data_IF_395988027665
#
_entry.id   IF_395988027665
#
_cell.length_a   1.000
_cell.length_b   1.000
_cell.length_c   1.000
_cell.angle_alpha   90.00
_cell.angle_beta   90.00
_cell.angle_gamma   90.00
#
_symmetry.space_group_name_H-M   'P 1'
#
loop_
_entity.id
_entity.type
_entity.pdbx_description
1 polymer ?
#
# COMPACT_ATOMS: atom_id res chain seq x y z
N UNK A 1 -6.65 -27.53 -15.02
CA UNK A 1 -5.75 -26.47 -14.95
C UNK A 1 -4.93 -27.70 -15.12
N UNK A 2 -3.36 -27.77 -15.95
CA UNK A 2 -2.26 -27.84 -15.64
C UNK A 2 -1.91 -27.64 -14.31
N UNK A 3 -0.83 -27.80 -13.97
CA UNK A 3 -0.10 -27.85 -12.67
C UNK A 3 1.02 -26.61 -12.86
N UNK A 4 1.41 -26.40 -14.24
CA UNK A 4 2.09 -25.40 -14.83
C UNK A 4 1.55 -23.44 -14.54
N UNK A 5 0.05 -23.73 -15.00
CA UNK A 5 -1.02 -22.72 -14.49
C UNK A 5 -1.08 -22.05 -13.49
N UNK A 6 -0.61 -22.64 -12.41
CA UNK A 6 -0.81 -22.56 -10.99
C UNK A 6 0.52 -22.15 -10.59
N UNK A 7 1.72 -22.65 -11.03
CA UNK A 7 2.99 -22.32 -10.51
C UNK A 7 3.20 -20.87 -10.96
N UNK A 8 2.80 -20.62 -11.91
CA UNK A 8 3.02 -19.69 -12.91
C UNK A 8 2.51 -18.60 -12.44
N UNK A 9 0.55 -18.19 -12.33
CA UNK A 9 0.56 -17.55 -11.23
C UNK A 9 0.81 -16.99 -10.08
N UNK A 10 1.13 -18.06 -9.50
CA UNK A 10 1.89 -18.15 -8.34
C UNK A 10 3.27 -17.30 -7.92
N UNK A 11 4.07 -17.21 -9.28
CA UNK A 11 4.81 -17.14 -9.56
C UNK A 11 4.97 -15.19 -9.91
N UNK A 12 4.45 -15.26 -10.61
CA UNK A 12 3.76 -13.92 -11.04
C UNK A 12 3.32 -12.99 -9.73
N UNK A 13 2.66 -13.42 -9.32
CA UNK A 13 1.91 -12.99 -7.97
C UNK A 13 3.29 -12.72 -6.92
N UNK A 14 3.72 -13.76 -6.58
CA UNK A 14 4.77 -13.32 -5.83
C UNK A 14 5.84 -12.26 -6.27
N UNK A 15 6.19 -12.52 -7.85
CA UNK A 15 7.61 -11.27 -8.07
C UNK A 15 6.29 -9.82 -7.93
N UNK A 16 5.49 -9.70 -8.24
CA UNK A 16 4.45 -8.28 -8.20
C UNK A 16 4.51 -7.84 -6.26
N UNK A 17 4.19 -8.69 -5.27
CA UNK A 17 4.25 -8.73 -4.00
C UNK A 17 5.84 -8.04 -3.43
N UNK A 18 7.01 -8.86 -4.10
CA UNK A 18 8.39 -8.87 -3.98
C UNK A 18 8.91 -6.95 -4.00
N UNK A 19 7.88 -6.65 -5.05
CA UNK A 19 8.30 -5.07 -5.32
C UNK A 19 8.09 -3.96 -4.23
N UNK A 20 7.35 -4.77 -3.29
CA UNK A 20 7.54 -4.01 -1.95
C UNK A 20 8.90 -3.91 -1.42
N UNK A 21 9.17 -5.20 -1.27
CA UNK A 21 10.53 -5.16 -0.88
C UNK A 21 11.82 -4.26 -1.21
N UNK A 22 11.76 -4.63 -2.69
CA UNK A 22 12.34 -3.57 -3.62
C UNK A 22 12.40 -2.20 -3.53
N UNK A 23 11.21 -1.43 -3.13
CA UNK A 23 10.67 -0.13 -2.42
C UNK A 23 11.30 0.12 -1.02
N UNK A 24 11.50 -0.75 -0.39
CA UNK A 24 12.14 -0.78 1.07
C UNK A 24 13.92 -0.34 0.67
N UNK A 25 14.65 -1.77 0.07
CA UNK A 25 16.37 -1.24 -0.62
C UNK A 25 16.39 0.57 -1.39
N UNK A 26 14.98 0.79 -1.96
CA UNK A 26 15.46 1.90 -2.60
C UNK A 26 14.90 2.91 -1.74
N UNK A 27 14.40 2.99 -0.47
CA UNK A 27 14.65 3.80 0.22
C UNK A 27 15.60 4.15 1.51
N UNK A 28 16.56 2.93 0.76
CA UNK A 28 17.83 2.72 1.89
C UNK A 28 19.05 3.28 0.99
N UNK A 29 18.77 3.45 -0.54
CA UNK A 29 20.34 3.49 -1.38
C UNK A 29 20.84 5.27 -0.79
N UNK A 30 20.34 6.30 -0.42
CA UNK A 30 21.17 7.26 0.42
C UNK A 30 21.66 6.89 1.83
N UNK A 31 23.04 7.43 1.87
CA UNK A 31 23.75 6.30 3.02
C UNK A 31 23.23 7.55 4.10
N UNK A 32 23.07 8.38 3.85
CA UNK A 32 22.81 9.88 4.61
C UNK A 32 21.27 10.52 4.40
N UNK A 33 20.40 10.47 5.45
CA UNK A 33 18.90 10.40 5.46
C UNK A 33 18.49 11.41 5.81
N UNK A 34 18.61 12.55 5.08
CA UNK A 34 18.21 14.01 5.82
C UNK A 34 16.55 14.14 5.70
N UNK A 35 16.21 14.85 6.51
CA UNK A 35 14.50 15.36 6.72
C UNK A 35 14.09 15.38 5.81
N UNK A 36 14.49 16.37 4.53
CA UNK A 36 14.26 16.98 3.44
C UNK A 36 14.09 15.76 2.18
N UNK A 37 15.09 14.39 2.48
CA UNK A 37 14.53 13.17 2.26
C UNK A 37 13.34 12.59 2.35
N UNK A 38 13.33 12.40 3.67
CA UNK A 38 12.17 11.34 4.32
C UNK A 38 10.81 12.15 3.45
N UNK A 39 10.45 13.44 3.85
CA UNK A 39 9.90 14.71 3.67
C UNK A 39 9.63 14.32 1.86
N UNK A 40 10.67 14.07 0.98
CA UNK A 40 10.28 13.68 -0.85
C UNK A 40 9.62 12.35 -0.59
N UNK A 41 10.20 11.51 0.07
CA UNK A 41 9.56 9.92 0.27
C UNK A 41 7.75 9.97 0.48
N UNK A 42 8.01 10.40 1.76
CA UNK A 42 6.45 10.42 2.66
C UNK A 42 5.80 11.27 1.37
N UNK A 43 5.77 12.35 0.69
CA UNK A 43 5.03 13.05 -0.02
C UNK A 43 4.98 12.66 -1.53
N UNK A 44 5.98 11.98 -1.69
CA UNK A 44 5.86 10.84 -2.99
C UNK A 44 5.02 9.54 -3.04
N UNK A 45 5.23 8.78 -1.90
CA UNK A 45 4.55 8.10 -1.60
C UNK A 45 2.84 8.50 -1.42
N UNK A 46 2.80 9.18 -0.45
CA UNK A 46 1.29 9.89 -0.16
C UNK A 46 0.53 10.20 -1.56
N UNK A 47 1.42 10.86 -2.47
CA UNK A 47 0.65 11.05 -4.14
C UNK A 47 0.54 10.20 -4.49
N UNK A 48 1.14 8.89 -4.86
CA UNK A 48 1.17 7.55 -5.41
C UNK A 48 -0.76 7.09 -4.67
N UNK A 49 0.09 6.52 -3.79
CA UNK A 49 -1.35 6.39 -2.86
C UNK A 49 -2.58 7.19 -2.93
N UNK A 50 -2.32 8.50 -3.08
CA UNK A 50 -3.69 9.07 -3.42
C UNK A 50 -3.73 8.79 -5.02
N UNK A 51 -3.29 8.61 -5.98
CA UNK A 51 -3.98 8.54 -6.96
C UNK A 51 -4.05 7.06 -7.84
N UNK A 52 -3.49 6.26 -7.21
CA UNK A 52 -4.21 4.70 -7.04
C UNK A 52 -5.53 4.45 -6.71
N UNK A 53 -5.73 4.58 -5.29
CA UNK A 53 -6.62 4.90 -4.52
C UNK A 53 -8.65 5.79 -5.44
N UNK A 54 -7.49 6.78 -6.57
CA UNK A 54 -8.96 7.01 -6.71
C UNK A 54 -8.86 6.70 -8.51
N UNK A 55 -7.82 6.36 -8.93
CA UNK A 55 -8.23 6.56 -10.30
C UNK A 55 -8.02 4.66 -10.65
N UNK A 56 -7.80 3.85 -9.95
CA UNK A 56 -7.43 2.45 -10.04
C UNK A 56 -8.50 1.84 -9.03
N UNK A 57 -8.21 1.77 -8.22
CA UNK A 57 -8.72 1.16 -6.83
C UNK A 57 -10.21 1.33 -6.88
N UNK A 58 -11.08 2.39 -6.33
CA UNK A 58 -11.96 2.93 -6.58
C UNK A 58 -12.84 2.32 -8.11
N UNK A 59 -12.34 2.65 -8.89
CA UNK A 59 -13.27 2.51 -10.30
C UNK A 59 -13.24 0.85 -10.17
N UNK A 60 -12.25 0.24 -9.91
CA UNK A 60 -12.30 -1.73 -10.19
C UNK A 60 -13.01 -1.97 -8.89
N UNK A 61 -13.47 -0.93 -7.45
CA UNK A 61 -14.61 -1.37 -6.77
C UNK A 61 -15.96 -1.37 -7.13
N UNK A 62 -15.80 -0.27 -8.04
CA UNK A 62 -17.13 0.41 -8.28
C UNK A 62 -18.05 -0.81 -9.90
N UNK A 63 -17.05 -1.37 -10.69
CA UNK A 63 -16.99 -2.28 -11.53
C UNK A 63 -17.18 -3.36 -10.99
N UNK A 64 -16.85 -4.04 -10.40
CA UNK A 64 -17.34 -5.06 -9.37
C UNK A 64 -18.91 -5.27 -8.67
N UNK A 65 -18.59 -3.57 -8.06
CA UNK A 65 -20.10 -3.89 -7.47
C UNK A 65 -21.28 -3.58 -8.83
N UNK A 66 -21.18 -2.48 -9.52
CA UNK A 66 -22.08 -2.36 -10.51
C UNK A 66 -22.19 -4.02 -11.48
N UNK A 67 -21.41 -4.98 -11.31
CA UNK A 67 -21.40 -5.54 -12.34
C UNK A 67 -22.38 -6.81 -11.44
N UNK A 68 -22.44 -6.73 -10.06
CA UNK A 68 -23.41 -7.82 -9.31
C UNK A 68 -24.65 -7.52 -9.15
N UNK A 69 -24.85 -5.46 -8.48
CA UNK A 69 -26.06 -4.99 -7.85
C UNK A 69 -26.62 -3.87 -8.72
N UNK A 70 -25.90 -4.23 -9.67
CA UNK A 70 -26.83 -3.45 -11.40
C UNK A 70 -26.31 -1.63 -10.87
N UNK A 71 -26.50 -0.94 -11.95
CA UNK A 71 -26.11 0.63 -11.79
C UNK A 71 -26.73 1.34 -11.24
N UNK A 72 -28.15 0.73 -10.15
CA UNK A 72 -28.61 1.69 -9.30
C UNK A 72 -27.73 1.83 -7.56
N UNK A 73 -27.34 -0.04 -7.41
CA UNK A 73 -26.77 -0.13 -6.24
C UNK A 73 -25.41 -0.04 -5.79
N UNK A 74 -24.75 -0.07 -6.60
CA UNK A 74 -23.51 -0.59 -7.06
C UNK A 74 -22.96 0.78 -6.59
N UNK A 75 -23.02 1.46 -7.35
CA UNK A 75 -22.04 3.08 -6.73
C UNK A 75 -22.53 3.37 -5.31
N UNK A 76 -23.73 3.23 -5.05
CA UNK A 76 -24.17 3.88 -3.70
C UNK A 76 -23.55 2.90 -2.52
N UNK A 77 -23.24 1.35 -2.96
CA UNK A 77 -22.25 0.36 -2.05
C UNK A 77 -21.11 0.46 -2.42
N UNK A 78 -20.74 0.51 -3.57
CA UNK A 78 -18.87 1.19 -3.86
C UNK A 78 -18.71 3.18 -2.61
N UNK A 79 -19.10 3.62 -2.61
CA UNK A 79 -19.32 4.84 -2.02
C UNK A 79 -19.30 4.53 -0.08
N UNK A 80 -20.65 3.92 0.08
CA UNK A 80 -20.61 3.13 1.60
C UNK A 80 -19.18 2.78 1.44
N UNK A 81 -18.72 1.53 1.10
CA UNK A 81 -17.21 0.53 1.65
C UNK A 81 -16.60 1.99 1.46
N UNK A 82 -16.12 2.85 0.67
CA UNK A 82 -14.92 3.89 0.31
C UNK A 82 -14.98 4.45 2.03
N UNK A 83 -16.38 5.11 2.11
CA UNK A 83 -16.39 5.61 3.83
C UNK A 83 -16.30 5.17 5.00
N UNK A 84 -16.99 3.37 4.76
CA UNK A 84 -16.72 2.88 5.48
C UNK A 84 -15.40 2.50 5.89
N UNK A 85 -14.72 2.55 4.98
CA UNK A 85 -12.77 2.30 4.87
C UNK A 85 -12.39 3.14 6.09
N UNK A 86 -12.66 4.64 5.28
CA UNK A 86 -12.07 5.70 5.79
C UNK A 86 -12.72 5.56 7.95
N UNK A 87 -13.64 5.32 8.17
CA UNK A 87 -14.21 5.36 9.03
C UNK A 87 -13.54 4.08 10.15
N UNK A 88 -13.58 3.03 9.15
CA UNK A 88 -12.69 1.99 10.12
C UNK A 88 -11.04 2.31 10.41
N UNK A 89 -10.49 2.85 9.70
CA UNK A 89 -9.72 2.97 9.66
C UNK A 89 -8.88 4.20 10.65
N UNK A 90 -9.85 5.44 10.70
CA UNK A 90 -10.12 6.20 11.73
C UNK A 90 -11.03 5.86 13.27
N UNK A 91 -11.10 5.05 13.67
CA UNK A 91 -11.61 4.58 14.47
C UNK A 91 -10.35 3.54 15.16
N UNK A 92 -9.56 2.36 13.94
CA UNK A 92 -8.78 1.51 14.46
C UNK A 92 -7.61 2.93 15.11
N UNK A 93 -7.08 3.81 14.20
CA UNK A 93 -6.62 4.99 14.72
C UNK A 93 -6.17 5.49 16.06
N UNK A 94 -7.99 6.08 16.55
CA UNK A 94 -7.46 6.42 17.81
C UNK A 94 -7.46 5.16 19.14
N UNK A 95 -8.07 3.99 18.38
CA UNK A 95 -7.71 2.16 19.95
C UNK A 95 -5.86 2.63 20.03
N UNK A 96 -5.18 2.86 19.15
CA UNK A 96 -4.14 2.64 19.26
C UNK A 96 -2.72 3.68 20.25
N UNK A 97 -2.33 2.78 21.16
CA UNK A 97 -1.93 3.66 22.46
C UNK A 97 -1.06 4.46 21.80
N UNK A 98 -0.14 5.61 22.14
CA UNK A 98 0.82 5.89 21.92
C UNK A 98 2.02 5.95 22.54
N UNK A 99 2.27 5.19 23.60
CA UNK A 99 2.93 4.35 24.13
C UNK A 99 3.99 3.66 23.09
N UNK A 100 4.86 4.35 22.19
CA UNK A 100 5.95 3.59 22.04
C UNK A 100 7.13 3.53 22.92
N UNK A 101 7.64 2.03 23.61
CA UNK A 101 8.31 2.41 24.36
C UNK A 101 9.88 2.61 24.11
N UNK A 102 10.43 3.62 24.71
CA UNK A 102 11.35 4.21 24.69
C UNK A 102 12.48 3.29 24.44
N UNK A 103 12.55 2.11 24.92
CA UNK A 103 13.99 1.17 25.13
C UNK A 103 14.01 0.10 23.70
N UNK A 104 14.04 1.03 22.66
CA UNK A 104 14.02 -0.06 21.67
C UNK A 104 14.63 1.31 20.66
N UNK A 105 15.20 2.41 20.69
CA UNK A 105 15.28 3.66 19.95
C UNK A 105 16.59 3.53 19.77
N UNK A 106 17.28 2.94 18.26
CA UNK A 106 18.88 2.87 18.30
C UNK A 106 18.88 4.51 17.48
N UNK A 107 20.64 4.73 17.76
CA UNK A 107 20.77 6.15 17.61
C UNK A 107 21.20 6.02 15.90
N UNK A 108 19.96 6.67 15.49
CA UNK A 108 19.80 7.65 14.13
C UNK A 108 19.30 9.10 14.35
N UNK A 109 20.42 9.70 13.93
CA UNK A 109 20.37 11.58 14.51
C UNK A 109 19.79 11.59 15.73
N UNK A 110 21.15 12.59 16.40
CA UNK A 110 21.03 13.12 17.69
C UNK A 110 19.63 14.10 17.58
N UNK A 111 18.97 14.42 16.62
CA UNK A 111 18.14 16.06 16.67
C UNK A 111 16.88 15.33 16.10
N UNK A 112 16.14 14.32 16.29
CA UNK A 112 14.70 14.08 15.97
C UNK A 112 14.42 13.55 17.83
N UNK A 113 13.36 14.29 18.39
CA UNK A 113 13.08 14.28 19.49
C UNK A 113 12.23 12.71 19.79
N UNK A 114 12.25 12.29 20.69
CA UNK A 114 11.39 11.21 21.37
C UNK A 114 10.04 10.62 20.75
N UNK A 115 9.66 11.92 21.10
CA UNK A 115 7.96 11.85 20.83
C UNK A 115 7.84 11.63 19.17
N UNK A 116 8.52 12.66 18.06
CA UNK A 116 8.97 11.88 16.86
C UNK A 116 9.33 10.52 16.33
N UNK A 117 9.74 9.83 17.21
CA UNK A 117 10.09 8.62 16.69
C UNK A 117 9.14 7.93 17.23
N UNK A 118 8.00 8.23 18.24
CA UNK A 118 7.06 7.50 18.40
C UNK A 118 6.32 7.05 16.96
N UNK A 119 5.82 8.55 16.87
CA UNK A 119 4.94 9.03 15.71
C UNK A 119 5.64 8.18 14.61
N UNK A 120 6.87 8.58 13.98
CA UNK A 120 7.46 7.56 12.64
C UNK A 120 7.29 5.97 12.62
N UNK A 121 7.26 5.32 13.95
CA UNK A 121 7.40 4.14 13.85
C UNK A 121 5.85 3.59 14.12
N UNK A 122 4.53 4.14 14.79
CA UNK A 122 3.25 4.21 14.55
C UNK A 122 2.91 4.21 13.06
N UNK A 123 2.68 4.75 12.25
CA UNK A 123 2.77 5.94 11.24
C UNK A 123 3.52 4.48 10.01
N UNK A 124 4.51 3.96 10.43
CA UNK A 124 5.06 3.18 9.74
C UNK A 124 4.72 1.58 9.78
N UNK A 125 4.38 1.51 10.68
CA UNK A 125 3.55 -0.06 11.08
C UNK A 125 2.40 -0.54 10.81
N UNK A 126 1.60 0.92 10.80
CA UNK A 126 0.27 1.42 10.10
C UNK A 126 0.09 1.12 9.18
N UNK A 127 0.70 1.75 8.23
CA UNK A 127 0.87 1.70 6.98
C UNK A 127 1.23 0.67 6.12
N UNK A 128 2.35 -0.89 6.97
CA UNK A 128 2.82 -1.75 6.81
C UNK A 128 1.55 -2.96 7.02
N UNK A 129 0.42 -2.40 8.10
CA UNK A 129 -0.52 -3.55 8.28
C UNK A 129 -1.75 -3.06 7.33
N UNK A 130 -2.23 -1.86 6.86
CA UNK A 130 -2.97 -1.05 6.19
C UNK A 130 -2.36 -1.53 4.56
N UNK A 131 -1.44 -1.36 3.85
CA UNK A 131 -0.70 -2.36 3.00
C UNK A 131 -0.76 -4.01 2.54
N UNK A 132 -0.81 -4.39 4.07
CA UNK A 132 -0.91 -6.06 3.24
C UNK A 132 -2.42 -6.51 3.67
N UNK A 133 -2.88 -5.31 4.30
CA UNK A 133 -4.76 -5.83 3.79
C UNK A 133 -4.89 -5.53 2.43
N UNK A 134 -4.68 -4.72 2.13
CA UNK A 134 -4.56 -4.38 0.50
C UNK A 134 -4.05 -4.83 -0.45
N UNK A 135 -2.74 -5.51 -0.14
CA UNK A 135 -2.22 -6.66 -0.83
C UNK A 135 -3.00 -8.14 -0.81
N UNK A 136 -3.72 -8.31 -0.01
CA UNK A 136 -3.94 -9.13 -0.20
C UNK A 136 -5.51 -10.03 -1.14
N UNK A 137 -6.17 -9.06 -1.19
CA UNK A 137 -7.28 -8.68 -2.19
C UNK A 137 -6.83 -8.81 -3.72
N UNK A 138 -5.92 -8.02 -3.40
CA UNK A 138 -4.87 -7.74 -4.86
C UNK A 138 -4.14 -9.05 -5.26
N UNK A 139 -3.77 -9.55 -4.43
CA UNK A 139 -2.66 -10.51 -4.60
C UNK A 139 -3.69 -12.26 -5.49
N UNK A 140 -4.81 -12.33 -5.11
CA UNK A 140 -5.45 -12.93 -5.31
C UNK A 140 -6.25 -12.57 -6.40
N UNK A 141 -6.57 -11.64 -6.94
CA UNK A 141 -7.40 -10.91 -8.37
C UNK A 141 -5.96 -11.28 -9.45
N UNK A 142 -4.83 -11.12 -9.29
CA UNK A 142 -3.83 -11.00 -9.79
C UNK A 142 -3.58 -12.48 -10.14
N UNK A 143 -3.66 -13.18 -9.42
CA UNK A 143 -3.41 -14.75 -9.30
C UNK A 143 -4.81 -15.50 -10.00
N UNK A 144 -5.88 -14.97 -9.90
CA UNK A 144 -7.26 -15.30 -11.05
C UNK A 144 -6.93 -15.07 -12.15
N UNK A 145 -6.51 -13.65 -12.50
CA UNK A 145 -5.84 -13.46 -14.12
C UNK A 145 -5.14 -14.02 -14.40
N UNK A 146 -4.21 -14.34 -13.90
CA UNK A 146 -2.84 -15.17 -14.61
C UNK A 146 -3.00 -16.59 -14.80
N UNK A 147 -4.48 -17.02 -13.74
CA UNK A 147 -4.92 -18.18 -14.39
C UNK A 147 -5.98 -18.60 -14.99
N UNK A 148 -6.58 -17.40 -16.00
CA UNK A 148 -7.63 -17.07 -16.58
C UNK A 148 -6.72 -16.79 -18.27
N UNK A 149 -5.78 -15.56 -18.01
CA UNK A 149 -5.16 -15.34 -19.37
C UNK A 149 -4.19 -14.93 -19.07
N UNK A 150 -3.02 -15.38 -19.25
CA UNK A 150 -1.38 -14.71 -19.07
C UNK A 150 -1.24 -13.68 -20.13
N UNK A 151 -1.39 -13.90 -21.41
CA UNK A 151 -1.26 -12.58 -22.15
C UNK A 151 -1.39 -11.08 -21.40
N UNK A 152 -2.88 -10.93 -20.35
CA UNK A 152 -3.44 -10.20 -19.95
C UNK A 152 -2.97 -9.80 -18.35
N UNK A 153 -2.41 -10.99 -18.07
CA UNK A 153 -2.30 -11.13 -16.55
C UNK A 153 -0.53 -10.29 -16.49
N UNK A 154 0.57 -10.42 -17.21
CA UNK A 154 1.44 -9.76 -17.21
C UNK A 154 2.03 -8.74 -17.09
N UNK A 155 0.82 -7.66 -18.25
CA UNK A 155 1.26 -6.43 -18.16
C UNK A 155 0.21 -6.18 -16.60
N UNK A 156 -0.71 -6.57 -16.12
CA UNK A 156 -1.05 -6.23 -14.88
C UNK A 156 -0.28 -6.65 -13.55
N UNK A 157 0.19 -7.27 -13.77
CA UNK A 157 1.58 -7.85 -12.65
C UNK A 157 2.46 -6.56 -12.42
N UNK A 158 3.18 -6.36 -14.10
CA UNK A 158 4.16 -5.25 -14.10
C UNK A 158 3.05 -3.70 -13.26
N UNK A 159 2.05 -3.96 -13.44
CA UNK A 159 1.55 -2.23 -13.01
C UNK A 159 1.51 -2.28 -11.33
N UNK A 160 0.97 -3.99 -10.95
CA UNK A 160 1.39 -3.87 -9.43
C UNK A 160 2.04 -3.98 -8.99
N UNK A 161 3.92 -4.01 -9.71
CA UNK A 161 5.01 -4.97 -9.52
C UNK A 161 5.31 -2.74 -9.13
N UNK A 162 5.07 -2.00 -10.07
CA UNK A 162 5.23 -0.81 -10.13
C UNK A 162 4.58 -0.08 -9.16
N UNK A 163 3.21 -0.43 -8.78
CA UNK A 163 2.77 0.43 -7.40
C UNK A 163 3.11 0.56 -6.34
N UNK A 164 3.38 -1.19 -5.96
CA UNK A 164 3.97 -1.96 -4.87
C UNK A 164 5.48 -0.68 -4.11
N UNK A 165 6.41 -0.84 -5.32
CA UNK A 165 7.59 -0.17 -5.04
C UNK A 165 7.37 1.26 -3.96
N UNK A 166 6.44 2.27 -4.73
CA UNK A 166 5.91 3.43 -3.10
C UNK A 166 5.31 2.82 -1.82
N UNK A 167 5.28 1.90 -2.17
CA UNK A 167 4.35 1.31 -0.53
C UNK A 167 5.74 0.52 -0.05
N UNK A 168 6.36 -0.08 -0.67
CA UNK A 168 7.82 -0.13 0.23
C UNK A 168 8.24 1.25 0.83
N UNK A 169 8.03 1.92 0.04
CA UNK A 169 9.00 3.08 0.61
C UNK A 169 7.88 3.45 1.90
N UNK A 170 7.07 3.94 1.73
CA UNK A 170 5.83 4.55 3.23
C UNK A 170 6.19 3.90 3.83
N UNK A 171 5.95 2.44 4.06
CA UNK A 171 6.34 1.53 5.55
C UNK A 171 8.33 1.60 5.70
N UNK A 172 8.81 1.58 5.03
CA UNK A 172 10.25 1.42 5.41
C UNK A 172 11.06 2.57 5.73
N UNK A 173 10.83 4.28 5.08
CA UNK A 173 11.18 5.09 5.08
C UNK A 173 10.64 5.66 7.29
N UNK A 174 9.78 5.32 7.28
CA UNK A 174 9.60 6.18 8.69
C UNK A 174 9.82 5.58 9.75
N UNK A 175 10.10 3.77 9.29
CA UNK A 175 10.49 3.09 10.57
C UNK A 175 12.19 3.23 10.38
N UNK A 176 12.81 3.25 9.43
CA UNK A 176 14.52 3.62 9.30
C UNK A 176 14.73 4.59 10.20
N UNK A 177 13.74 6.08 9.96
CA UNK A 177 14.00 7.17 10.65
C UNK A 177 13.90 7.10 12.51
N UNK A 178 12.49 6.15 12.68
CA UNK A 178 12.65 5.82 14.19
C UNK A 178 13.30 5.18 15.12
N UNK A 179 13.88 3.85 14.27
CA UNK A 179 15.21 3.08 14.90
C UNK A 179 15.89 2.76 14.12
N UNK A 180 16.06 3.75 13.29
CA UNK A 180 17.37 3.74 12.84
C UNK A 180 18.11 1.89 11.94
N UNK A 181 17.47 1.03 12.17
CA UNK A 181 17.30 -0.26 11.84
C UNK A 181 16.91 -0.28 10.43
N UNK A 182 17.48 -0.59 9.39
CA UNK A 182 17.34 -0.78 8.03
C UNK A 182 16.57 -2.83 7.49
N UNK A 183 17.13 -2.86 8.72
CA UNK A 183 16.78 -4.61 8.74
C UNK A 183 15.18 -4.59 9.21
N UNK A 184 15.03 -3.64 10.68
CA UNK A 184 13.44 -4.02 10.87
C UNK A 184 12.41 -3.20 9.92
N UNK A 185 13.08 -2.22 9.44
CA UNK A 185 12.73 -1.58 8.30
C UNK A 185 12.38 -2.67 7.04
N UNK A 186 12.54 -3.01 6.25
CA UNK A 186 12.96 -4.01 5.13
C UNK A 186 11.80 -5.30 5.84
N UNK A 187 12.25 -5.87 6.71
CA UNK A 187 11.42 -6.97 6.90
C UNK A 187 9.95 -6.75 7.44
N UNK A 188 9.36 -5.71 7.83
CA UNK A 188 8.49 -4.88 8.34
C UNK A 188 7.49 -4.57 6.85
N UNK A 189 8.28 -4.08 5.71
CA UNK A 189 7.82 -3.63 4.42
C UNK A 189 7.75 -4.89 3.64
N UNK A 190 8.96 -5.83 3.71
CA UNK A 190 8.45 -7.30 3.00
C UNK A 190 7.56 -7.98 2.98
N UNK A 191 7.33 -8.20 4.73
CA UNK A 191 6.04 -8.52 5.25
C UNK A 191 5.01 -8.33 4.97
N UNK A 192 4.44 -7.11 4.42
CA UNK A 192 3.67 -6.36 4.08
C UNK A 192 3.10 -7.06 2.64
N UNK A 193 4.32 -6.55 1.85
CA UNK A 193 4.58 -7.05 0.07
C UNK A 193 4.08 -8.77 -0.18
N UNK A 194 4.47 -9.53 1.38
CA UNK A 194 4.17 -11.26 1.64
C UNK A 194 2.77 -11.27 0.99
N UNK A 195 1.85 -10.45 1.99
CA UNK A 195 0.54 -11.07 1.88
C UNK A 195 -0.60 -11.01 0.35
N UNK A 196 0.44 -10.40 -0.82
CA UNK A 196 -0.14 -10.99 -2.52
C UNK A 196 -0.23 -12.07 -2.36
N UNK A 197 1.47 -12.85 -2.42
CA UNK A 197 1.51 -14.51 -2.69
C UNK A 197 0.30 -15.25 -1.38
N UNK A 198 0.18 -14.78 -0.56
CA UNK A 198 -0.68 -15.14 0.80
C UNK A 198 -2.22 -15.38 0.24
N UNK A 199 -2.75 -13.84 -0.40
CA UNK A 199 -3.84 -14.11 -0.87
C UNK A 199 -3.92 -14.81 -2.11
N UNK A 200 -3.09 -14.81 -3.29
CA UNK A 200 -3.17 -15.78 -4.01
C UNK A 200 -3.63 -17.60 -3.38
N UNK A 201 -2.37 -17.79 -2.22
CA UNK A 201 -2.99 -19.29 -1.60
C UNK A 201 -3.60 -19.06 -1.13
N UNK A 202 -4.25 -18.37 -0.19
CA UNK A 202 -5.31 -18.11 0.92
C UNK A 202 -6.80 -18.63 -0.29
N UNK A 203 -6.37 -17.35 -0.89
CA UNK A 203 -7.62 -17.10 -2.47
C UNK A 203 -8.31 -18.28 -3.10
N UNK A 204 -6.56 -18.88 -3.54
CA UNK A 204 -7.01 -20.16 -4.72
C UNK A 204 -7.86 -21.44 -3.59
N UNK A 205 -7.03 -21.61 -2.41
CA UNK A 205 -7.30 -23.16 -1.62
C UNK A 205 -8.89 -23.09 -1.07
N UNK A 206 -9.13 -21.92 -0.22
CA UNK A 206 -9.84 -21.68 0.41
C UNK A 206 -11.45 -20.82 0.18
N UNK A 207 -10.96 -19.93 -0.80
CA UNK A 207 -11.89 -18.98 -0.99
C UNK A 207 -12.34 -18.88 -2.42
N UNK A 208 -11.81 -19.56 -3.44
CA UNK A 208 -12.52 -19.68 -5.18
C UNK A 208 -13.60 -19.84 -4.95
N UNK A 209 -14.27 -20.43 -3.73
CA UNK A 209 -15.94 -21.37 -3.76
C UNK A 209 -16.84 -20.03 -2.94
N UNK A 210 -16.00 -18.72 -2.15
CA UNK A 210 -16.74 -18.00 -1.36
C UNK A 210 -16.86 -16.68 -1.40
N UNK A 211 -15.33 -16.04 -2.64
CA UNK A 211 -15.51 -14.93 -3.15
C UNK A 211 -16.22 -14.74 -3.87
N UNK A 212 -17.06 -13.77 -3.70
CA UNK A 212 -18.33 -13.19 -5.16
C UNK A 212 -17.42 -12.00 -5.83
N UNK A 213 -17.73 -11.12 -6.42
CA UNK A 213 -17.50 -10.35 -7.28
C UNK A 213 -18.08 -8.91 -5.82
N UNK A 214 -19.25 -8.76 -5.01
CA UNK A 214 -19.48 -7.71 -3.92
C UNK A 214 -18.83 -8.14 -3.25
N UNK A 215 -17.97 -9.26 -2.70
CA UNK A 215 -17.34 -9.09 -1.38
C UNK A 215 -16.08 -8.38 -1.79
N UNK A 216 -15.31 -8.33 -3.50
CA UNK A 216 -13.88 -7.94 -3.53
C UNK A 216 -13.73 -7.03 -3.85
N UNK A 217 -15.08 -6.55 -4.64
CA UNK A 217 -15.72 -4.69 -4.92
C UNK A 217 -15.82 -3.73 -3.10
N UNK A 218 -16.57 -4.97 -2.51
CA UNK A 218 -16.41 -4.06 -0.86
C UNK A 218 -15.02 -3.89 -0.25
N UNK A 219 -14.35 -4.92 -0.53
CA UNK A 219 -12.83 -5.17 0.35
C UNK A 219 -11.88 -3.71 -0.75
N UNK A 220 -12.05 -3.79 -2.34
CA UNK A 220 -11.62 -2.86 -2.74
C UNK A 220 -11.61 -0.91 -2.10
N UNK A 221 -13.05 -0.96 -2.26
CA UNK A 221 -13.97 0.29 -1.82
C UNK A 221 -13.35 0.41 -0.30
N UNK A 222 -13.26 -0.35 0.79
CA UNK A 222 -13.16 -0.18 1.91
C UNK A 222 -11.81 0.02 1.98
N UNK A 223 -10.76 -0.58 1.40
CA UNK A 223 -9.03 -0.27 0.86
C UNK A 223 -8.79 1.20 0.61
N UNK A 224 -9.87 1.30 -0.86
CA UNK A 224 -9.41 2.65 -1.38
C UNK A 224 -9.37 3.68 -0.31
N UNK A 225 -10.65 3.80 0.32
CA UNK A 225 -10.84 4.73 1.43
C UNK A 225 -9.53 4.44 2.78
N UNK A 226 -9.37 3.49 3.18
CA UNK A 226 -8.13 3.25 4.17
C UNK A 226 -6.88 4.15 3.15
N UNK A 227 -6.46 4.05 2.25
CA UNK A 227 -5.41 4.17 1.66
C UNK A 227 -5.20 5.94 2.09
N UNK A 228 -6.29 6.50 1.36
CA UNK A 228 -6.68 7.77 0.92
C UNK A 228 -6.52 8.50 2.74
N UNK A 229 -7.25 7.93 3.50
CA UNK A 229 -6.83 8.37 4.90
C UNK A 229 -5.76 8.35 5.63
N UNK A 230 -5.00 7.28 5.30
CA UNK A 230 -3.44 7.12 5.26
C UNK A 230 -2.96 8.50 4.88
N UNK A 231 -2.03 8.47 3.59
CA UNK A 231 -2.23 9.21 2.76
C UNK A 231 -2.40 10.95 3.40
N UNK A 232 -3.64 11.30 3.73
CA UNK A 232 -4.23 12.75 4.19
C UNK A 232 -3.99 12.82 5.62
N UNK A 233 -3.59 12.07 6.45
CA UNK A 233 -3.70 11.94 7.85
C UNK A 233 -2.81 11.75 8.55
N UNK A 234 -1.50 11.10 7.92
CA UNK A 234 -0.57 10.39 8.19
C UNK A 234 0.81 10.69 7.48
N UNK A 235 0.87 10.12 6.13
CA UNK A 235 1.95 10.28 5.43
C UNK A 235 1.98 12.41 5.02
N UNK A 236 0.99 12.97 4.32
CA UNK A 236 1.24 14.29 3.89
C UNK A 236 1.80 15.11 5.25
N UNK A 237 1.21 14.74 6.41
CA UNK A 237 0.90 15.62 7.43
C UNK A 237 2.38 15.44 8.23
N UNK A 238 3.36 14.19 7.77
CA UNK A 238 4.42 14.06 8.09
C UNK A 238 5.69 14.50 6.87
N UNK A 239 5.64 14.24 6.20
CA UNK A 239 6.32 14.83 4.83
C UNK A 239 6.41 16.52 4.99
N UNK A 240 5.38 17.26 5.62
CA UNK A 240 5.43 18.84 5.82
C UNK A 240 6.35 18.69 7.22
N UNK A 241 6.03 18.35 8.29
CA UNK A 241 6.57 18.46 9.50
C UNK A 241 7.97 18.41 9.36
N UNK A 242 8.48 16.81 8.43
CA UNK A 242 9.95 16.44 8.21
C UNK A 242 10.82 17.62 7.41
N UNK A 243 9.68 18.29 6.45
CA UNK A 243 10.26 18.55 5.34
C UNK A 243 10.28 20.25 5.40
N UNK A 244 10.48 20.95 4.14
CA UNK A 244 9.94 22.04 3.57
C UNK A 244 8.41 22.01 2.79
N UNK A 245 7.57 22.58 3.50
CA UNK A 245 6.40 22.41 3.00
C UNK A 245 6.31 22.28 1.28
N UNK A 246 6.86 22.82 0.65
CA UNK A 246 7.01 22.87 -1.29
C UNK A 246 7.43 21.47 -1.78
N UNK A 247 8.54 20.83 -1.08
CA UNK A 247 9.53 19.64 -1.02
C UNK A 247 7.86 18.57 -0.83
N UNK A 248 7.37 18.56 0.03
CA UNK A 248 6.51 17.99 0.67
C UNK A 248 4.95 17.62 -0.90
N UNK A 249 4.88 18.94 -1.19
CA UNK A 249 3.87 19.07 -2.58
C UNK A 249 4.14 18.82 -3.76
N UNK A 250 5.60 18.87 -4.08
CA UNK A 250 6.24 18.88 -5.24
C UNK A 250 6.44 17.08 -5.46
N UNK A 251 6.98 16.42 -4.12
CA UNK A 251 6.92 15.03 -4.36
C UNK A 251 6.05 14.49 -4.07
N UNK A 252 4.74 14.81 -3.92
CA UNK A 252 3.21 14.31 -3.86
C UNK A 252 2.78 14.39 -5.32
N UNK A 253 3.15 15.58 -5.94
CA UNK A 253 2.56 15.93 -7.38
C UNK A 253 3.34 14.88 -8.31
N UNK A 254 4.70 14.70 -8.24
CA UNK A 254 5.69 13.56 -9.04
C UNK A 254 5.37 12.63 -8.56
N UNK A 255 4.37 11.62 -7.53
CA UNK A 255 4.14 10.88 -7.12
C UNK A 255 2.84 10.15 -7.78
N UNK A 256 2.21 11.37 -7.88
CA UNK A 256 0.66 11.02 -9.02
C UNK A 256 1.07 11.14 -10.46
N UNK A 257 1.77 11.65 -10.60
CA UNK A 257 2.23 12.12 -12.16
C UNK A 257 2.91 10.86 -12.41
N UNK A 258 4.17 10.20 -12.31
CA UNK A 258 4.61 8.93 -12.37
C UNK A 258 3.42 7.52 -12.32
N UNK A 259 2.75 8.02 -10.98
CA UNK A 259 1.68 6.62 -10.95
C UNK A 259 0.69 7.12 -12.21
N UNK A 260 0.69 8.59 -12.91
CA UNK A 260 -0.50 8.03 -13.67
C UNK A 260 -0.02 7.89 -15.38
N UNK A 261 1.56 8.20 -15.43
CA UNK A 261 2.15 7.99 -16.31
C UNK A 261 2.42 6.31 -16.49
N UNK A 262 2.44 5.16 -15.26
CA UNK A 262 2.63 3.98 -15.12
C UNK A 262 1.30 3.05 -15.49
N UNK A 263 0.34 4.05 -15.09
CA UNK A 263 -1.14 3.14 -15.87
C UNK A 263 -1.41 3.51 -17.21
N UNK A 264 -1.08 4.85 -17.59
CA UNK A 264 -1.16 4.67 -18.90
C UNK A 264 -0.03 4.31 -20.37
N UNK A 265 0.86 3.25 -19.42
CA UNK A 265 1.66 2.72 -20.03
C UNK A 265 1.52 0.97 -20.14
N UNK A 266 0.48 0.96 -19.40
CA UNK A 266 -0.14 -0.26 -19.57
C UNK A 266 -1.31 -1.05 -20.20
#
# INVERSE_FOLDING_TARGET
MESGDVLFAFGITLAAGLATAIGSLIAFLKKEQSPAFLAAMLGFSAGVMIYVSMIEIFPKAQEALVSDLGETWGPWVTVLGFFGGIGLIAVIDRFVPTEANPHELGNVSSEIEPEHRAKLMRMGVFTAIAIAIHNFPEGFATFLSALQDPEIAIPIAVAIALHNIPEGIAVSAPIYYATGSRKKAFWLSAASGLAEPLGALVGYLVLSTFVSDTLMGMSFAAVAGIMIFISLDELLPSAEEFGKHHVAMYSLVSGMAVMALSLLLL
#
